data_IF_472883814662
#
_entry.id   IF_472883814662
#
_cell.length_a   1.000
_cell.length_b   1.000
_cell.length_c   1.000
_cell.angle_alpha   90.00
_cell.angle_beta   90.00
_cell.angle_gamma   90.00
#
_symmetry.space_group_name_H-M   'P 1'
#
loop_
_entity.id
_entity.type
_entity.pdbx_description
1 polymer ?
#
# COMPACT_ATOMS: atom_id res chain seq x y z
N UNK A 1 -6.60 -23.92 24.79
CA UNK A 1 -7.39 -23.70 25.93
C UNK A 1 -7.72 -22.28 26.01
N UNK A 2 -9.19 -22.41 25.72
CA UNK A 2 -9.24 -20.81 26.38
C UNK A 2 -10.62 -21.24 26.66
N UNK A 3 -10.92 -21.01 28.56
CA UNK A 3 -12.04 -21.31 28.99
C UNK A 3 -12.11 -23.14 28.43
N UNK A 4 -13.50 -23.59 28.24
CA UNK A 4 -14.08 -24.44 28.05
C UNK A 4 -13.44 -24.84 26.51
N UNK A 5 -13.46 -24.14 25.74
CA UNK A 5 -12.53 -24.16 23.93
C UNK A 5 -11.71 -24.50 23.95
N UNK A 6 -11.11 -24.67 22.92
CA UNK A 6 -9.60 -25.29 22.36
C UNK A 6 -9.65 -25.13 20.84
N UNK A 7 -8.49 -24.15 20.67
CA UNK A 7 -7.85 -23.66 19.61
C UNK A 7 -6.50 -24.01 19.07
N UNK A 8 -6.44 -25.03 18.24
CA UNK A 8 -5.22 -25.70 17.84
C UNK A 8 -4.59 -24.60 16.39
N UNK A 9 -3.23 -24.46 16.69
CA UNK A 9 -2.51 -23.33 15.72
C UNK A 9 -1.72 -25.16 14.65
N UNK A 10 -1.90 -24.44 13.58
CA UNK A 10 -0.41 -24.81 12.42
C UNK A 10 0.36 -23.66 11.67
N UNK A 11 1.63 -23.73 11.94
CA UNK A 11 2.50 -22.54 11.00
C UNK A 11 3.17 -23.45 10.04
N UNK A 12 2.86 -22.92 8.79
CA UNK A 12 4.02 -23.67 7.94
C UNK A 12 4.68 -22.31 7.55
N UNK A 13 6.08 -22.91 6.72
CA UNK A 13 7.04 -21.57 6.01
C UNK A 13 7.05 -21.94 4.77
N UNK A 14 6.81 -20.77 3.90
CA UNK A 14 7.56 -20.82 2.46
C UNK A 14 8.20 -20.08 2.13
N UNK A 15 8.93 -20.78 0.66
CA UNK A 15 10.40 -20.44 0.19
C UNK A 15 11.24 -21.47 0.73
N UNK A 16 12.79 -20.83 0.74
CA UNK A 16 13.86 -21.60 0.92
C UNK A 16 14.80 -21.22 1.79
N UNK A 17 14.97 -22.06 2.76
CA UNK A 17 16.12 -21.57 4.18
C UNK A 17 16.96 -22.35 4.14
N UNK A 18 18.34 -21.44 4.27
CA UNK A 18 19.34 -21.52 4.26
C UNK A 18 20.12 -22.77 5.04
N UNK A 19 20.63 -23.63 4.36
CA UNK A 19 21.09 -25.61 4.90
C UNK A 19 19.69 -25.97 5.57
N UNK A 20 18.55 -25.49 4.83
CA UNK A 20 17.49 -26.15 5.51
C UNK A 20 16.98 -27.20 4.20
N UNK A 21 16.37 -28.44 4.69
CA UNK A 21 15.10 -29.03 3.49
C UNK A 21 13.96 -28.49 3.78
N UNK A 22 12.99 -27.88 2.69
CA UNK A 22 12.42 -27.39 3.07
C UNK A 22 11.30 -28.50 1.96
N UNK A 23 10.57 -29.11 2.78
CA UNK A 23 9.11 -30.15 2.51
C UNK A 23 8.06 -29.14 1.73
N UNK A 24 7.11 -30.01 1.03
CA UNK A 24 5.76 -28.91 0.56
C UNK A 24 5.07 -28.20 1.55
N UNK A 25 4.89 -27.04 1.73
CA UNK A 25 3.97 -26.54 2.83
C UNK A 25 2.28 -26.80 2.86
N UNK A 26 1.87 -27.21 1.21
CA UNK A 26 0.42 -27.53 1.87
C UNK A 26 0.35 -28.78 2.24
N UNK A 27 1.84 -29.90 1.79
CA UNK A 27 1.14 -31.30 2.78
C UNK A 27 1.87 -31.27 4.20
N UNK A 28 3.11 -29.77 4.35
CA UNK A 28 3.06 -29.78 5.90
C UNK A 28 2.04 -29.35 6.65
N UNK A 29 0.86 -28.66 6.05
CA UNK A 29 -0.29 -27.65 6.77
C UNK A 29 -1.40 -28.98 6.77
N UNK A 30 -1.30 -29.74 5.96
CA UNK A 30 -2.31 -30.72 6.28
C UNK A 30 -2.17 -31.85 7.29
N UNK A 31 -0.85 -32.03 7.19
CA UNK A 31 -0.70 -33.03 8.17
C UNK A 31 -0.65 -32.47 9.79
N UNK A 32 -0.54 -31.31 9.69
CA UNK A 32 -0.03 -30.43 10.78
C UNK A 32 -2.04 -30.49 11.34
N UNK A 33 -2.66 -30.16 10.06
CA UNK A 33 -4.22 -30.01 10.79
C UNK A 33 -4.79 -30.97 11.10
N UNK A 34 -4.26 -32.19 10.38
CA UNK A 34 -5.04 -33.88 10.85
C UNK A 34 -4.53 -34.24 11.84
N UNK A 35 -3.30 -33.58 12.52
CA UNK A 35 -2.86 -34.51 14.25
C UNK A 35 -3.66 -33.46 15.27
N UNK A 36 -4.47 -32.33 14.83
CA UNK A 36 -5.41 -31.65 15.67
C UNK A 36 -6.82 -31.69 15.52
N UNK A 37 -7.02 -32.57 14.38
CA UNK A 37 -8.87 -33.02 13.91
C UNK A 37 -9.67 -33.88 14.84
N UNK A 38 -10.13 -33.12 15.40
CA UNK A 38 -11.07 -33.99 16.59
C UNK A 38 -10.41 -33.61 18.07
N UNK A 39 -9.59 -33.24 18.40
CA UNK A 39 -8.61 -32.71 19.43
C UNK A 39 -8.85 -31.05 20.01
N UNK A 40 -9.06 -30.34 18.81
CA UNK A 40 -9.82 -28.67 18.99
C UNK A 40 -10.80 -28.15 18.74
N UNK A 41 -11.15 -27.57 19.11
CA UNK A 41 -13.09 -26.70 18.40
C UNK A 41 -12.42 -26.24 17.19
N UNK A 42 -11.29 -25.19 17.16
CA UNK A 42 -11.05 -24.85 15.99
C UNK A 42 -9.75 -24.55 15.66
N UNK A 43 -9.51 -25.03 14.38
CA UNK A 43 -7.95 -25.36 13.44
C UNK A 43 -7.45 -23.95 12.39
N UNK A 44 -6.92 -23.06 13.06
CA UNK A 44 -6.39 -22.01 12.36
C UNK A 44 -5.25 -22.10 12.13
N UNK A 45 -4.78 -22.11 11.08
CA UNK A 45 -3.62 -21.50 10.05
C UNK A 45 -2.53 -20.35 10.00
N UNK A 46 -1.11 -20.50 10.25
CA UNK A 46 -0.65 -18.90 10.53
C UNK A 46 0.04 -19.47 9.16
N UNK A 47 -0.06 -18.42 7.99
CA UNK A 47 0.84 -18.56 6.71
C UNK A 47 1.01 -17.81 6.40
N UNK A 48 2.21 -17.66 6.45
CA UNK A 48 3.29 -16.40 5.57
C UNK A 48 3.31 -16.22 4.30
N UNK A 49 2.30 -16.14 3.50
CA UNK A 49 1.88 -15.70 2.03
C UNK A 49 2.28 -14.46 2.26
N UNK A 50 3.00 -13.58 1.53
CA UNK A 50 3.13 -12.27 1.38
C UNK A 50 2.75 -11.58 0.12
N UNK A 51 2.39 -12.68 -0.73
CA UNK A 51 1.21 -12.21 -2.46
C UNK A 51 0.10 -13.35 -2.37
N UNK A 52 -0.49 -12.68 -3.13
CA UNK A 52 -1.92 -13.24 -3.43
C UNK A 52 -1.29 -14.82 -4.42
N UNK A 53 -0.29 -14.16 -5.26
CA UNK A 53 0.51 -15.74 -5.92
C UNK A 53 0.46 -16.43 -5.15
N UNK A 54 1.39 -16.64 -3.99
CA UNK A 54 2.18 -17.16 -2.67
C UNK A 54 1.05 -18.42 -2.18
N UNK A 55 -0.04 -17.22 -2.02
CA UNK A 55 -1.26 -18.09 -1.02
C UNK A 55 -1.89 -18.84 -2.41
N UNK A 56 -2.21 -18.31 -3.11
CA UNK A 56 -2.95 -19.69 -4.07
C UNK A 56 -2.37 -20.22 -4.84
N UNK A 57 -0.64 -20.28 -4.42
CA UNK A 57 -0.01 -21.46 -4.90
C UNK A 57 -0.25 -22.51 -3.47
N UNK A 58 -0.16 -22.00 -2.01
CA UNK A 58 -0.42 -23.17 -1.35
C UNK A 58 -1.70 -23.59 -1.03
N UNK A 59 -2.59 -22.73 -1.62
CA UNK A 59 -4.42 -23.41 -1.71
C UNK A 59 -4.44 -24.44 -2.57
N UNK A 60 -3.89 -24.29 -3.98
CA UNK A 60 -4.40 -25.46 -4.46
C UNK A 60 -5.60 -25.32 -5.08
N UNK A 61 -5.70 -26.68 -5.20
CA UNK A 61 -7.21 -26.85 -6.20
C UNK A 61 -8.04 -27.34 -4.96
N UNK A 62 -7.46 -27.81 -3.89
CA UNK A 62 -8.45 -28.51 -2.75
C UNK A 62 -8.64 -27.56 -1.64
N UNK A 63 -9.80 -27.85 -0.49
CA UNK A 63 -10.60 -27.10 0.44
C UNK A 63 -9.17 -27.43 1.51
N UNK A 64 -8.53 -26.09 1.92
CA UNK A 64 -7.65 -26.53 2.91
C UNK A 64 -8.49 -27.34 4.39
N UNK A 65 -7.84 -27.50 5.05
CA UNK A 65 -8.06 -28.93 6.24
C UNK A 65 -7.93 -27.56 7.37
N UNK A 66 -8.84 -26.56 7.12
CA UNK A 66 -8.67 -25.03 8.69
C UNK A 66 -9.92 -24.62 8.19
N UNK A 67 -10.33 -23.88 9.34
CA UNK A 67 -11.38 -22.94 9.49
C UNK A 67 -10.72 -21.60 8.90
N UNK A 68 -10.04 -21.07 9.88
CA UNK A 68 -9.16 -19.49 9.83
C UNK A 68 -8.00 -19.32 9.39
N UNK A 69 -7.40 -18.56 8.81
CA UNK A 69 -5.92 -18.58 8.22
C UNK A 69 -5.88 -17.03 9.17
N UNK A 70 -4.48 -16.75 9.27
CA UNK A 70 -3.68 -15.75 9.84
C UNK A 70 -2.64 -15.44 8.48
N UNK A 71 -2.96 -14.94 7.44
CA UNK A 71 -1.76 -14.47 6.28
C UNK A 71 -0.71 -13.25 6.61
N UNK A 72 -0.30 -13.13 5.82
CA UNK A 72 1.27 -12.55 6.05
C UNK A 72 1.34 -10.81 4.08
N UNK A 73 0.54 -11.10 3.88
CA UNK A 73 0.03 -10.30 2.46
C UNK A 73 -0.04 -8.93 2.81
N UNK A 74 0.13 -8.47 3.97
CA UNK A 74 0.31 -6.95 4.40
C UNK A 74 -1.35 -6.10 4.14
N UNK A 75 -2.83 -7.22 3.61
CA UNK A 75 -3.59 -6.65 3.30
C UNK A 75 -4.91 -6.63 3.85
N UNK A 76 -5.14 -5.64 4.35
CA UNK A 76 -6.58 -5.50 5.09
C UNK A 76 -7.86 -6.05 4.23
N UNK A 77 -8.56 -7.17 4.02
CA UNK A 77 -9.87 -7.84 4.11
C UNK A 77 -10.64 -6.33 3.72
N UNK A 78 -11.68 -6.27 2.88
CA UNK A 78 -12.49 -5.05 3.12
C UNK A 78 -13.86 -5.77 3.78
N UNK A 79 -14.28 -6.87 4.24
CA UNK A 79 -15.13 -7.37 4.62
C UNK A 79 -14.74 -8.04 5.83
N UNK A 80 -13.41 -7.49 6.35
CA UNK A 80 -13.20 -8.17 7.67
C UNK A 80 -12.30 -9.80 7.43
N UNK A 81 -12.80 -10.48 6.22
CA UNK A 81 -12.15 -11.38 5.94
C UNK A 81 -12.47 -11.77 4.36
N UNK A 82 -11.54 -12.61 3.91
CA UNK A 82 -11.17 -13.49 2.53
C UNK A 82 -11.64 -14.81 2.83
N UNK A 83 -12.62 -15.79 2.38
CA UNK A 83 -12.91 -16.86 2.00
C UNK A 83 -11.91 -17.55 0.66
N UNK A 84 -11.11 -18.29 0.81
CA UNK A 84 -10.36 -18.78 -0.15
C UNK A 84 -10.39 -20.60 0.52
N UNK A 85 -10.05 -21.30 -0.52
CA UNK A 85 -9.92 -22.71 -0.08
C UNK A 85 -10.84 -23.05 0.93
N UNK A 86 -11.59 -22.72 1.25
CA UNK A 86 -12.92 -23.08 2.61
C UNK A 86 -12.37 -22.68 3.86
N UNK A 87 -11.32 -21.78 3.92
CA UNK A 87 -10.87 -21.02 4.67
C UNK A 87 -11.31 -19.56 4.76
N UNK A 88 -11.61 -19.13 6.51
CA UNK A 88 -11.69 -17.42 6.38
C UNK A 88 -10.45 -16.52 6.48
N UNK A 89 -9.56 -16.16 5.58
CA UNK A 89 -8.48 -15.29 5.77
C UNK A 89 -8.50 -14.27 6.32
N UNK A 90 -7.78 -13.73 7.56
CA UNK A 90 -7.57 -12.29 8.08
C UNK A 90 -5.73 -11.72 7.80
N UNK A 91 -6.23 -10.54 7.75
CA UNK A 91 -4.41 -9.87 7.75
C UNK A 91 -4.50 -8.78 8.82
N UNK A 92 -3.40 -8.40 9.35
CA UNK A 92 -2.94 -7.48 10.30
C UNK A 92 -2.74 -5.93 9.52
N UNK A 93 -2.19 -6.05 8.04
CA UNK A 93 -1.63 -4.82 7.50
C UNK A 93 -0.27 -5.61 7.46
N UNK A 94 0.61 -4.20 6.90
CA UNK A 94 2.13 -4.49 7.01
C UNK A 94 2.99 -3.53 8.08
N UNK A 95 4.12 -3.58 8.59
CA UNK A 95 4.68 -2.99 9.47
C UNK A 95 4.40 -2.58 10.51
N UNK A 96 3.72 -3.19 11.34
CA UNK A 96 2.87 -2.79 12.48
C UNK A 96 2.07 -1.44 12.36
N UNK A 97 1.58 -1.26 11.17
CA UNK A 97 0.55 0.11 11.20
C UNK A 97 -0.80 0.13 12.09
N UNK A 98 -1.36 -1.27 11.99
CA UNK A 98 -2.40 -1.34 12.90
C UNK A 98 -1.74 -2.89 13.75
N UNK A 99 -2.74 -2.91 15.07
CA UNK A 99 -3.02 -4.26 15.28
C UNK A 99 -4.38 -4.97 15.17
N UNK A 100 -4.25 -5.58 14.83
CA UNK A 100 -5.76 -6.99 14.64
C UNK A 100 -6.02 -7.92 15.34
N UNK A 101 -7.45 -7.36 15.69
CA UNK A 101 -8.32 -7.73 17.14
C UNK A 101 -9.07 -8.94 16.30
N UNK A 102 -8.80 -10.55 16.63
CA UNK A 102 -9.99 -11.01 15.81
C UNK A 102 -10.60 -11.63 17.02
N UNK A 103 -11.90 -11.24 17.26
CA UNK A 103 -12.74 -11.74 18.40
C UNK A 103 -13.35 -12.79 17.44
N UNK A 104 -13.83 -14.21 18.59
CA UNK A 104 -14.35 -15.63 17.80
C UNK A 104 -15.65 -15.62 18.32
N UNK A 105 -16.68 -16.13 17.97
CA UNK A 105 -17.78 -16.28 18.81
C UNK A 105 -17.85 -18.10 18.32
N UNK A 106 -17.64 -19.00 19.04
CA UNK A 106 -17.88 -20.22 18.57
C UNK A 106 -19.19 -21.22 19.64
N UNK A 107 -20.22 -21.71 18.57
CA UNK A 107 -21.71 -21.94 19.24
C UNK A 107 -21.37 -23.81 18.56
N UNK A 108 -20.79 -24.08 17.98
CA UNK A 108 -20.34 -25.29 17.65
C UNK A 108 -19.35 -25.65 16.07
N UNK A 109 -18.22 -26.50 16.93
CA UNK A 109 -17.06 -26.97 15.89
C UNK A 109 -17.77 -27.32 14.31
N UNK A 110 -19.16 -27.39 14.27
CA UNK A 110 -19.48 -27.69 12.85
C UNK A 110 -19.95 -26.81 12.26
N UNK A 111 -20.13 -25.26 13.29
CA UNK A 111 -21.11 -24.28 12.33
C UNK A 111 -20.50 -23.67 11.61
N UNK A 112 -21.33 -23.02 10.52
CA UNK A 112 -20.24 -22.61 9.58
C UNK A 112 -19.84 -21.16 10.22
N UNK A 113 -19.21 -20.31 9.45
CA UNK A 113 -18.35 -19.01 10.00
C UNK A 113 -19.12 -18.14 9.13
N UNK A 114 -19.80 -17.31 10.43
CA UNK A 114 -20.05 -15.79 9.29
C UNK A 114 -19.19 -14.58 10.07
N UNK A 115 -19.15 -13.61 9.14
CA UNK A 115 -18.28 -12.48 9.51
C UNK A 115 -18.96 -11.39 9.95
N UNK A 116 -19.10 -10.67 11.08
CA UNK A 116 -19.50 -10.01 11.84
C UNK A 116 -18.91 -8.27 11.59
N UNK A 117 -19.97 -7.69 11.03
CA UNK A 117 -20.35 -5.82 9.95
C UNK A 117 -19.84 -6.25 8.61
N UNK A 118 -19.85 -7.44 8.23
CA UNK A 118 -19.02 -7.84 6.40
C UNK A 118 -19.80 -6.96 5.84
N UNK A 119 -21.16 -7.05 5.86
CA UNK A 119 -22.68 -6.74 5.78
C UNK A 119 -22.99 -4.92 5.41
N UNK A 120 -21.88 -4.45 6.76
CA UNK A 120 -21.73 -2.88 6.86
C UNK A 120 -21.06 -2.31 6.10
N UNK A 121 -19.35 -3.25 6.15
CA UNK A 121 -18.34 -2.87 5.07
C UNK A 121 -18.48 -3.21 3.96
N UNK A 122 -19.17 -3.91 3.12
CA UNK A 122 -19.61 -4.37 1.97
C UNK A 122 -20.11 -3.05 1.63
N UNK A 123 -21.31 -2.70 2.34
CA UNK A 123 -22.56 -0.89 2.13
C UNK A 123 -21.31 -0.18 2.25
N UNK A 124 -20.53 0.09 3.15
CA UNK A 124 -19.85 1.79 3.46
C UNK A 124 -18.78 1.61 1.79
N UNK A 125 -18.46 0.32 1.14
CA UNK A 125 -17.07 0.28 0.23
C UNK A 125 -18.29 0.60 -1.13
N UNK A 126 -19.66 0.19 -0.55
CA UNK A 126 -20.61 0.55 -2.40
C UNK A 126 -20.96 1.67 -2.15
N UNK A 127 -21.07 2.46 -0.92
CA UNK A 127 -21.20 4.47 -1.00
C UNK A 127 -20.01 4.66 -1.38
N UNK A 128 -19.16 4.29 -1.26
CA UNK A 128 -17.69 5.69 -1.68
C UNK A 128 -17.37 5.07 -3.27
N UNK A 129 -17.77 3.64 -3.81
CA UNK A 129 -18.08 3.59 -5.05
C UNK A 129 -18.75 4.57 -5.64
N UNK A 130 -20.50 4.41 -5.28
CA UNK A 130 -21.42 5.35 -5.70
C UNK A 130 -20.99 6.89 -5.68
N UNK A 131 -20.13 7.75 -4.57
CA UNK A 131 -19.90 8.47 -4.90
C UNK A 131 -18.81 8.72 -5.91
N UNK A 132 -17.54 7.94 -6.01
CA UNK A 132 -16.68 8.15 -7.05
C UNK A 132 -17.37 8.13 -8.87
N UNK A 133 -18.29 7.33 -8.38
CA UNK A 133 -19.00 7.11 -9.96
C UNK A 133 -19.61 8.56 -10.10
N UNK A 134 -20.28 9.08 -9.06
CA UNK A 134 -20.93 10.44 -9.10
C UNK A 134 -19.93 11.57 -9.49
N UNK A 135 -18.91 11.96 -9.06
CA UNK A 135 -17.94 12.40 -8.94
C UNK A 135 -17.25 12.68 -10.86
N UNK A 136 -16.98 11.34 -10.99
CA UNK A 136 -16.69 11.32 -12.72
C UNK A 136 -17.67 11.44 -13.27
N UNK A 137 -19.04 11.56 -13.34
CA UNK A 137 -19.91 11.63 -14.05
C UNK A 137 -19.99 13.11 -14.00
N UNK A 138 -20.25 13.87 -13.00
CA UNK A 138 -19.86 15.73 -12.94
C UNK A 138 -18.57 15.78 -13.69
N UNK A 139 -17.55 15.19 -13.36
CA UNK A 139 -16.32 15.62 -14.32
C UNK A 139 -16.63 15.08 -15.83
N UNK A 140 -17.35 14.10 -16.29
CA UNK A 140 -17.13 13.52 -18.02
C UNK A 140 -18.69 14.96 -18.23
N UNK A 141 -19.81 15.21 -17.65
CA UNK A 141 -20.43 16.60 -18.37
C UNK A 141 -19.43 17.88 -18.28
N UNK A 142 -18.67 18.38 -17.37
CA UNK A 142 -18.10 19.18 -17.65
C UNK A 142 -17.00 19.67 -18.28
N UNK A 143 -16.49 18.40 -18.80
CA UNK A 143 -15.61 18.41 -20.18
C UNK A 143 -15.73 18.60 -21.01
N UNK A 144 -14.96 19.86 -21.73
CA UNK A 144 -15.41 20.38 -23.20
C UNK A 144 -14.71 19.59 -24.25
N UNK A 145 -13.08 18.44 -23.49
CA UNK A 145 -11.80 17.45 -24.68
C UNK A 145 -12.91 16.11 -24.62
N UNK A 146 -13.18 15.83 -25.47
CA UNK A 146 -13.88 14.43 -26.05
C UNK A 146 -12.80 13.40 -25.48
N UNK A 147 -11.45 13.45 -25.69
CA UNK A 147 -10.61 12.56 -25.09
C UNK A 147 -10.46 12.54 -23.38
N UNK A 148 -11.01 13.72 -22.57
CA UNK A 148 -11.15 13.40 -21.28
C UNK A 148 -12.34 12.83 -21.12
N UNK A 149 -13.52 13.39 -21.45
CA UNK A 149 -14.86 13.15 -21.57
C UNK A 149 -14.98 11.24 -21.95
N UNK A 150 -13.94 10.78 -22.24
CA UNK A 150 -13.67 9.44 -22.84
C UNK A 150 -13.51 8.68 -21.59
N UNK A 151 -12.56 9.15 -21.09
CA UNK A 151 -11.54 9.06 -20.22
C UNK A 151 -12.51 8.54 -18.34
N UNK A 152 -13.12 9.71 -18.56
CA UNK A 152 -14.88 9.29 -17.29
C UNK A 152 -15.64 8.83 -17.91
N UNK A 153 -15.88 8.31 -19.14
CA UNK A 153 -16.60 7.30 -19.03
C UNK A 153 -16.04 5.79 -19.09
N UNK A 154 -15.02 5.57 -18.95
CA UNK A 154 -14.07 4.55 -18.62
C UNK A 154 -13.73 4.21 -17.35
N UNK A 155 -14.02 5.53 -16.99
CA UNK A 155 -13.75 5.19 -15.04
C UNK A 155 -15.12 4.98 -14.95
N UNK A 156 -16.34 5.42 -15.02
CA UNK A 156 -17.61 5.01 -14.59
C UNK A 156 -18.19 3.76 -14.92
N UNK A 157 -18.20 3.21 -16.43
CA UNK A 157 -18.15 1.60 -16.46
C UNK A 157 -16.98 0.71 -15.42
N UNK A 158 -15.84 0.92 -15.19
CA UNK A 158 -15.01 0.56 -13.89
C UNK A 158 -15.63 0.73 -13.03
N UNK A 159 -15.98 1.79 -12.17
CA UNK A 159 -16.92 1.60 -11.07
C UNK A 159 -18.08 1.08 -11.12
N UNK A 160 -19.48 0.77 -12.27
CA UNK A 160 -20.08 0.12 -12.09
C UNK A 160 -19.72 -1.61 -12.41
N UNK A 161 -18.97 -1.68 -12.80
CA UNK A 161 -18.58 -3.35 -12.26
C UNK A 161 -18.10 -3.87 -11.02
N UNK A 162 -17.71 -2.38 -10.56
CA UNK A 162 -17.24 -2.74 -8.65
C UNK A 162 -18.69 -3.00 -8.00
N UNK A 163 -19.41 -1.67 -8.05
CA UNK A 163 -20.60 -1.80 -7.81
C UNK A 163 -21.48 -3.05 -8.08
N UNK A 164 -21.84 -3.69 -8.70
CA UNK A 164 -22.13 -5.00 -8.96
C UNK A 164 -21.49 -5.99 -8.30
N UNK A 165 -20.46 -6.14 -8.43
CA UNK A 165 -20.05 -7.19 -7.77
C UNK A 165 -19.86 -7.15 -5.99
N UNK A 166 -19.86 -5.41 -5.41
CA UNK A 166 -20.43 -5.23 -3.97
C UNK A 166 -21.76 -5.89 -3.65
N UNK A 167 -22.95 -5.35 -4.78
CA UNK A 167 -23.99 -5.42 -4.37
C UNK A 167 -24.22 -6.76 -4.23
N UNK A 168 -23.72 -7.70 -5.03
CA UNK A 168 -24.02 -9.49 -5.24
C UNK A 168 -23.37 -10.00 -3.86
N UNK A 169 -22.02 -9.46 -3.35
CA UNK A 169 -21.36 -9.78 -2.07
C UNK A 169 -22.44 -9.27 -1.01
N UNK A 170 -23.30 -7.94 -0.43
CA UNK A 170 -24.30 -7.89 0.13
C UNK A 170 -25.07 -8.55 0.23
N UNK A 171 -26.00 -9.01 -1.06
CA UNK A 171 -26.75 -9.81 -1.34
C UNK A 171 -26.70 -11.43 -0.35
N UNK A 172 -25.72 -11.81 -0.54
CA UNK A 172 -25.32 -13.48 0.31
C UNK A 172 -24.48 -13.17 1.68
N UNK A 173 -24.18 -11.93 2.27
CA UNK A 173 -24.04 -11.94 3.47
C UNK A 173 -24.68 -11.72 4.98
N UNK A 174 -26.46 -12.29 5.41
CA UNK A 174 -27.08 -11.55 5.30
C UNK A 174 -27.98 -13.14 5.76
N UNK A 175 -27.14 -14.71 5.01
CA UNK A 175 -27.93 -15.91 5.56
C UNK A 175 -27.42 -16.72 6.22
N UNK A 176 -26.58 -16.32 7.16
CA UNK A 176 -25.66 -17.82 7.61
C UNK A 176 -25.73 -17.52 9.55
N UNK A 177 -25.96 -18.41 9.99
CA UNK A 177 -25.97 -18.39 11.55
C UNK A 177 -24.85 -19.63 11.40
N UNK A 178 -24.19 -19.40 12.97
CA UNK A 178 -23.07 -20.50 13.32
C UNK A 178 -22.40 -19.16 14.53
N UNK A 179 -20.85 -20.02 13.90
CA UNK A 179 -19.68 -19.29 14.52
C UNK A 179 -19.36 -18.03 13.90
N UNK A 180 -18.91 -16.73 14.51
CA UNK A 180 -18.99 -15.41 14.45
C UNK A 180 -17.41 -15.31 14.62
N UNK A 181 -16.50 -14.73 12.93
CA UNK A 181 -15.72 -14.01 13.37
C UNK A 181 -15.52 -12.27 13.37
N UNK A 182 -14.77 -11.63 14.06
CA UNK A 182 -15.02 -10.25 13.87
C UNK A 182 -13.85 -9.42 14.27
N UNK A 183 -13.26 -8.71 13.08
CA UNK A 183 -11.65 -8.59 12.42
C UNK A 183 -11.86 -6.91 12.68
N UNK A 184 -11.38 -6.47 14.52
CA UNK A 184 -11.24 -5.04 14.90
C UNK A 184 -9.75 -4.93 13.67
N UNK A 185 -9.49 -3.69 14.06
CA UNK A 185 -8.45 -3.25 13.61
C UNK A 185 -7.60 -1.64 14.36
N UNK A 186 -7.31 -2.01 15.32
CA UNK A 186 -7.42 -0.65 16.19
C UNK A 186 -5.48 -0.61 15.36
N UNK A 187 -5.61 1.00 14.99
CA UNK A 187 -4.54 1.87 14.24
C UNK A 187 -3.56 2.18 15.20
N UNK A 188 -1.83 1.73 15.03
CA UNK A 188 -1.24 2.01 15.77
C UNK A 188 -0.46 3.60 15.38
N UNK A 189 -1.69 4.97 15.44
CA UNK A 189 -1.11 5.88 15.30
C UNK A 189 -0.81 6.41 16.56
N UNK A 190 -1.01 7.90 16.66
CA UNK A 190 0.07 8.96 17.38
C UNK A 190 -0.86 9.11 18.69
N UNK A 191 -1.83 8.52 19.02
CA UNK A 191 -2.78 8.18 19.75
C UNK A 191 -2.63 7.39 20.74
N UNK A 192 -1.73 6.83 20.52
CA UNK A 192 -1.28 4.73 21.30
C UNK A 192 -0.38 5.82 22.17
N UNK A 193 0.35 5.67 23.67
CA UNK A 193 1.51 6.29 23.77
C UNK A 193 2.74 4.85 23.54
N UNK A 194 3.91 5.57 22.95
CA UNK A 194 4.97 4.41 22.70
C UNK A 194 5.39 4.24 24.36
N UNK A 195 6.15 2.73 23.77
CA UNK A 195 6.61 2.05 25.14
C UNK A 195 7.85 2.79 25.19
N UNK A 196 8.25 2.69 26.49
CA UNK A 196 9.06 3.36 26.84
C UNK A 196 10.84 3.06 26.56
N UNK A 197 11.02 1.82 26.93
CA UNK A 197 11.91 0.89 26.59
C UNK A 197 11.83 0.52 24.93
N UNK A 198 11.28 0.43 24.01
CA UNK A 198 10.82 0.53 22.52
C UNK A 198 11.58 1.86 22.35
N UNK A 199 10.53 2.73 22.11
CA UNK A 199 11.33 4.31 21.99
C UNK A 199 12.91 4.49 22.66
N UNK A 200 13.52 3.99 23.58
CA UNK A 200 14.25 3.86 23.30
C UNK A 200 15.60 3.44 22.33
N UNK A 201 14.78 2.11 21.93
CA UNK A 201 15.94 1.24 21.14
C UNK A 201 15.28 2.19 19.58
N UNK A 202 14.36 2.59 19.19
CA UNK A 202 13.75 3.43 18.04
C UNK A 202 14.82 4.51 18.13
N UNK A 203 14.90 5.50 18.97
CA UNK A 203 15.77 6.54 19.52
C UNK A 203 17.67 6.47 19.06
N UNK A 204 17.94 4.74 19.33
CA UNK A 204 18.99 4.74 19.43
C UNK A 204 19.04 4.55 17.78
N UNK A 205 18.21 3.39 17.12
CA UNK A 205 18.53 3.42 15.92
C UNK A 205 18.43 4.57 14.79
N UNK A 206 17.20 5.50 14.94
CA UNK A 206 17.31 6.89 14.82
C UNK A 206 18.87 7.73 14.63
N UNK A 207 19.00 7.73 15.62
CA UNK A 207 20.84 8.24 15.62
C UNK A 207 21.87 7.30 14.80
N UNK A 208 22.15 6.08 14.91
CA UNK A 208 22.36 5.34 14.09
C UNK A 208 22.72 5.80 12.80
N UNK A 209 21.23 6.14 12.66
CA UNK A 209 20.83 6.14 10.46
C UNK A 209 21.55 7.58 10.15
N UNK A 210 21.31 7.96 11.53
CA UNK A 210 21.94 10.07 11.13
C UNK A 210 23.25 9.77 11.26
N UNK A 211 23.77 9.48 11.92
CA UNK A 211 25.26 9.23 11.64
C UNK A 211 26.09 8.08 10.52
N UNK A 212 25.98 7.20 10.13
CA UNK A 212 25.92 6.18 8.96
C UNK A 212 26.22 7.38 7.96
N UNK A 213 26.18 8.17 7.58
CA UNK A 213 25.60 8.69 6.09
C UNK A 213 27.17 9.40 6.10
N UNK A 214 27.68 10.29 6.62
CA UNK A 214 29.03 11.25 6.81
C UNK A 214 28.95 12.46 6.14
N UNK A 215 27.30 12.58 6.33
CA UNK A 215 27.18 14.20 5.27
C UNK A 215 25.78 14.09 5.75
N UNK A 216 25.53 15.25 6.13
CA UNK A 216 24.63 16.32 7.15
C UNK A 216 23.51 16.17 6.13
N UNK A 217 22.33 15.31 6.56
CA UNK A 217 20.88 15.34 5.62
C UNK A 217 20.41 16.47 5.47
N UNK A 218 20.58 17.70 6.15
CA UNK A 218 20.05 18.99 6.34
C UNK A 218 20.66 20.08 5.27
N UNK A 219 21.90 19.24 4.68
CA UNK A 219 22.81 20.42 4.15
C UNK A 219 22.31 20.28 2.60
N UNK A 220 21.17 20.91 2.19
CA UNK A 220 21.03 20.80 1.06
C UNK A 220 22.20 21.51 0.20
N UNK A 221 22.11 20.80 -0.77
CA UNK A 221 23.29 21.65 -2.17
C UNK A 221 22.76 21.71 -2.80
N UNK A 222 21.90 22.74 -3.38
CA UNK A 222 21.65 22.93 -4.95
C UNK A 222 22.72 22.64 -5.81
N UNK A 223 22.46 21.49 -6.75
CA UNK A 223 23.55 21.20 -7.93
C UNK A 223 22.75 20.67 -9.26
N UNK A 224 22.97 21.68 -10.15
CA UNK A 224 22.84 20.53 -11.42
C UNK A 224 23.43 19.50 -11.81
N UNK A 225 22.99 18.68 -11.67
CA UNK A 225 23.32 17.43 -11.83
C UNK A 225 24.44 17.47 -13.62
N UNK A 226 25.83 17.26 -13.15
CA UNK A 226 26.41 17.53 -14.51
C UNK A 226 26.73 16.33 -15.53
N UNK A 227 26.63 15.25 -15.09
CA UNK A 227 26.81 13.84 -15.85
C UNK A 227 24.94 13.04 -15.83
N UNK A 228 24.86 12.23 -16.54
CA UNK A 228 24.18 11.17 -16.03
C UNK A 228 22.57 11.91 -16.99
N UNK A 229 21.47 10.87 -17.29
CA UNK A 229 20.25 10.99 -18.23
C UNK A 229 19.16 12.32 -17.37
N UNK A 230 19.57 12.82 -16.10
CA UNK A 230 18.91 13.68 -15.71
C UNK A 230 19.53 14.66 -15.35
N UNK A 231 18.75 16.10 -15.21
CA UNK A 231 18.82 17.18 -15.45
C UNK A 231 18.89 17.91 -14.07
N UNK A 232 18.07 17.68 -13.35
CA UNK A 232 17.60 18.07 -11.90
C UNK A 232 16.55 19.18 -11.84
N UNK A 233 15.36 19.19 -10.70
CA UNK A 233 14.29 20.47 -11.08
C UNK A 233 14.58 21.25 -10.99
N UNK A 234 16.26 22.05 -11.01
CA UNK A 234 16.67 23.52 -10.98
C UNK A 234 16.65 23.82 -12.24
N UNK A 235 16.80 22.93 -12.95
CA UNK A 235 17.33 23.24 -14.97
C UNK A 235 15.75 23.14 -15.41
N UNK A 236 14.66 22.93 -15.06
CA UNK A 236 12.86 22.99 -15.40
C UNK A 236 12.62 24.20 -15.31
N UNK A 237 13.28 25.15 -14.33
CA UNK A 237 12.68 26.42 -14.14
C UNK A 237 12.53 27.90 -15.13
N UNK A 238 14.09 27.65 -15.50
CA UNK A 238 14.26 28.92 -16.87
C UNK A 238 12.91 28.82 -17.75
N UNK A 239 11.99 27.60 -18.33
CA UNK A 239 11.31 27.53 -19.21
C UNK A 239 10.08 27.12 -18.47
N UNK A 240 10.00 26.55 -17.63
CA UNK A 240 8.97 26.25 -16.83
C UNK A 240 8.21 27.06 -15.51
N UNK A 241 8.47 28.18 -15.52
CA UNK A 241 7.83 28.99 -14.17
C UNK A 241 6.27 28.72 -13.07
N UNK A 242 5.39 28.72 -13.93
CA UNK A 242 4.14 28.62 -13.48
C UNK A 242 4.02 26.96 -12.88
N UNK A 243 4.91 25.56 -14.02
CA UNK A 243 4.30 24.28 -13.24
C UNK A 243 5.24 24.20 -12.10
N UNK A 244 6.58 24.82 -12.01
CA UNK A 244 7.83 24.40 -10.97
C UNK A 244 7.42 25.04 -9.36
N UNK A 245 6.12 26.95 -10.13
CA UNK A 245 5.91 27.04 -8.88
C UNK A 245 4.46 26.53 -8.23
N UNK A 246 3.99 25.77 -8.75
CA UNK A 246 2.87 24.93 -8.28
C UNK A 246 3.41 23.77 -7.62
N UNK A 247 4.26 23.31 -8.40
CA UNK A 247 4.93 22.10 -7.61
C UNK A 247 5.22 22.49 -6.43
N UNK A 248 6.38 23.46 -6.23
CA UNK A 248 7.18 23.62 -4.80
C UNK A 248 6.01 23.78 -3.74
N UNK A 249 4.73 24.21 -3.67
CA UNK A 249 3.93 23.99 -2.82
C UNK A 249 3.44 23.17 -2.64
N UNK A 250 3.71 21.47 -3.51
CA UNK A 250 3.39 20.13 -2.96
C UNK A 250 3.92 19.22 -1.69
N UNK A 251 2.82 18.23 -1.34
CA UNK A 251 4.10 17.53 -0.35
C UNK A 251 5.39 16.63 -1.30
N UNK A 252 5.51 16.76 -2.53
CA UNK A 252 6.69 15.91 -2.91
C UNK A 252 7.89 17.15 -3.30
N UNK A 253 7.71 18.56 -3.18
CA UNK A 253 8.53 19.34 -3.31
C UNK A 253 9.04 19.21 -1.88
N UNK A 254 8.60 19.11 -0.88
CA UNK A 254 9.10 18.37 0.43
C UNK A 254 9.35 17.36 1.20
N UNK A 255 8.93 16.46 0.16
CA UNK A 255 9.61 14.88 0.73
C UNK A 255 10.27 14.51 1.42
N UNK A 256 12.10 14.97 0.61
CA UNK A 256 13.05 14.71 1.85
C UNK A 256 12.96 15.45 3.21
N UNK A 257 12.48 16.53 3.26
CA UNK A 257 12.24 17.31 4.52
C UNK A 257 11.57 16.53 5.38
N UNK A 258 10.42 15.88 5.12
CA UNK A 258 9.65 14.73 5.83
C UNK A 258 10.43 13.87 6.36
N UNK A 259 11.08 13.11 5.78
CA UNK A 259 12.32 12.16 6.10
C UNK A 259 13.65 12.78 7.38
N UNK A 260 13.93 14.19 6.83
CA UNK A 260 14.98 15.14 7.84
C UNK A 260 14.10 15.01 9.45
N UNK A 261 12.86 15.62 9.50
CA UNK A 261 11.82 15.24 10.71
C UNK A 261 12.07 14.35 11.08
N UNK A 262 11.77 13.14 10.51
CA UNK A 262 11.58 11.89 11.46
C UNK A 262 13.05 11.45 11.62
N UNK A 263 14.18 12.05 11.27
CA UNK A 263 15.44 11.38 11.54
C UNK A 263 15.81 10.18 10.46
N UNK A 264 15.18 9.78 9.28
CA UNK A 264 14.63 8.66 8.62
C UNK A 264 15.44 9.07 7.48
N UNK A 265 16.08 9.97 6.98
CA UNK A 265 16.84 10.65 4.85
C UNK A 265 17.06 10.05 5.10
N UNK A 266 18.37 9.28 5.76
CA UNK A 266 19.47 8.03 5.59
C UNK A 266 19.19 6.95 5.47
N UNK A 267 17.89 6.74 5.45
CA UNK A 267 17.06 4.92 5.76
C UNK A 267 17.11 4.27 4.45
N UNK A 268 17.63 3.40 4.80
CA UNK A 268 17.69 2.90 3.37
C UNK A 268 16.36 2.13 2.54
N UNK A 269 15.35 2.29 3.76
CA UNK A 269 13.91 1.83 3.48
C UNK A 269 12.99 2.85 2.67
N UNK A 270 13.45 4.12 3.10
CA UNK A 270 12.70 4.78 3.25
C UNK A 270 12.97 6.08 1.66
N UNK A 271 14.45 5.93 1.45
CA UNK A 271 15.14 7.13 0.42
C UNK A 271 14.67 7.30 -0.79
N UNK A 272 14.09 5.92 -1.43
CA UNK A 272 13.88 5.82 -2.87
C UNK A 272 12.40 6.20 -3.13
N UNK A 273 11.78 6.47 -2.01
CA UNK A 273 10.34 7.03 -2.32
C UNK A 273 10.48 8.79 -2.38
N UNK A 274 11.52 9.39 -1.31
CA UNK A 274 11.71 11.00 -1.43
C UNK A 274 12.75 11.09 -1.95
N UNK A 275 13.61 10.46 -3.62
CA UNK A 275 14.69 11.38 -4.02
C UNK A 275 14.68 10.80 -5.27
N UNK A 276 14.22 11.76 -6.38
CA UNK A 276 14.10 11.29 -7.98
C UNK A 276 15.02 10.85 -8.33
N UNK A 277 15.09 9.35 -9.47
CA UNK A 277 16.09 8.56 -9.90
C UNK A 277 16.52 7.84 -8.93
N UNK A 278 16.56 7.68 -7.70
CA UNK A 278 16.84 6.80 -6.81
C UNK A 278 16.51 5.40 -7.09
N UNK A 279 17.88 5.03 -6.88
CA UNK A 279 18.52 3.48 -7.36
C UNK A 279 18.09 2.85 -9.09
N UNK A 280 17.50 4.40 -10.00
CA UNK A 280 17.75 4.00 -11.52
C UNK A 280 19.00 4.52 -11.74
N UNK A 281 18.97 4.11 -13.10
CA UNK A 281 20.33 3.95 -13.90
C UNK A 281 20.65 5.70 -14.07
N UNK A 282 21.73 5.95 -13.46
CA UNK A 282 22.16 7.36 -13.58
C UNK A 282 21.36 8.19 -12.60
N UNK A 283 20.77 7.99 -11.54
CA UNK A 283 20.24 8.69 -10.32
C UNK A 283 20.86 8.05 -9.35
N UNK A 284 21.07 8.83 -8.06
CA UNK A 284 21.41 8.66 -6.97
C UNK A 284 21.36 7.00 -6.43
N UNK A 285 22.56 6.04 -5.95
CA UNK A 285 22.52 4.86 -5.84
C UNK A 285 22.31 4.82 -4.23
N UNK A 286 22.26 5.81 -2.79
CA UNK A 286 22.50 5.19 -1.99
C UNK A 286 21.54 7.13 -1.54
N UNK A 287 20.89 6.86 0.09
CA UNK A 287 20.67 8.51 0.66
C UNK A 287 21.59 9.15 0.79
N UNK A 288 22.85 9.04 0.75
CA UNK A 288 23.54 9.56 0.98
C UNK A 288 24.35 11.08 -0.35
N UNK A 289 23.94 9.75 -1.45
CA UNK A 289 24.30 10.49 -2.69
C UNK A 289 23.32 11.22 -3.41
N UNK A 290 21.85 11.54 -2.19
CA UNK A 290 20.83 12.28 -3.11
C UNK A 290 20.75 13.62 -3.84
N UNK A 291 22.27 14.51 -3.61
CA UNK A 291 22.49 15.47 -3.32
C UNK A 291 21.38 16.28 -3.79
N UNK A 292 21.80 16.75 -5.38
CA UNK A 292 20.51 17.50 -5.97
C UNK A 292 19.14 17.07 -6.54
N UNK A 293 18.87 16.18 -6.03
CA UNK A 293 17.68 15.30 -6.64
C UNK A 293 17.05 14.55 -5.75
N UNK A 294 17.24 14.96 -4.67
CA UNK A 294 15.82 15.29 -3.06
C UNK A 294 14.47 15.96 -3.53
N UNK A 295 13.39 15.30 -2.88
CA UNK A 295 12.26 15.46 -3.42
C UNK A 295 11.85 14.81 -4.64
N UNK A 296 10.57 14.54 -4.91
CA UNK A 296 9.46 13.98 -5.75
C UNK A 296 9.87 14.96 -6.72
N UNK A 297 10.90 15.28 -7.72
CA UNK A 297 10.85 16.49 -8.68
C UNK A 297 10.17 16.48 -10.18
N UNK A 298 10.12 17.04 -10.80
CA UNK A 298 9.69 16.78 -12.20
C UNK A 298 9.84 15.57 -13.25
N UNK A 299 11.45 15.47 -12.99
CA UNK A 299 12.07 13.91 -13.46
C UNK A 299 11.27 12.67 -12.86
N UNK A 300 11.00 12.10 -11.52
CA UNK A 300 10.25 11.13 -10.99
C UNK A 300 9.04 11.14 -11.89
N UNK A 301 8.48 12.02 -12.07
CA UNK A 301 6.65 11.96 -13.00
C UNK A 301 7.59 12.04 -14.70
N UNK A 302 7.89 12.63 -14.75
CA UNK A 302 8.38 13.00 -16.51
C UNK A 302 9.28 12.25 -17.17
N UNK A 303 10.11 11.51 -16.22
CA UNK A 303 10.85 10.76 -16.52
C UNK A 303 12.45 11.57 -16.41
N UNK A 304 14.00 11.03 -16.99
CA UNK A 304 14.80 12.10 -17.01
C UNK A 304 15.11 13.26 -18.27
N UNK A 305 15.32 14.09 -17.95
CA UNK A 305 15.16 15.55 -18.90
C UNK A 305 16.10 16.06 -19.28
N UNK A 306 17.77 15.36 -19.58
CA UNK A 306 18.57 16.03 -19.78
C UNK A 306 18.69 16.60 -21.13
N UNK A 307 18.22 15.78 -22.27
CA UNK A 307 17.69 15.44 -23.42
C UNK A 307 16.90 16.87 -23.82
N UNK A 308 16.00 16.53 -23.14
CA UNK A 308 14.67 17.60 -23.29
C UNK A 308 15.51 19.14 -23.30
N UNK A 309 16.33 19.53 -21.72
CA UNK A 309 17.20 20.43 -21.98
C UNK A 309 18.30 20.90 -23.15
N UNK A 310 18.62 20.35 -23.61
CA UNK A 310 19.66 20.08 -24.44
C UNK A 310 18.59 20.59 -25.73
N UNK A 311 17.70 19.67 -25.69
CA UNK A 311 17.19 20.41 -26.94
C UNK A 311 15.57 20.16 -27.27
N UNK A 312 14.82 20.92 -26.87
CA UNK A 312 13.61 21.11 -26.06
C UNK A 312 12.42 20.27 -27.43
N UNK A 313 12.76 20.84 -28.46
CA UNK A 313 12.00 20.27 -30.02
C UNK A 313 12.12 19.06 -30.16
N UNK A 314 13.44 18.23 -29.97
CA UNK A 314 13.74 17.38 -30.44
C UNK A 314 13.70 15.97 -29.44
N UNK A 315 13.59 15.94 -27.90
CA UNK A 315 13.37 14.98 -27.02
C UNK A 315 12.58 15.81 -26.02
N UNK A 316 10.82 15.31 -26.02
CA UNK A 316 10.05 15.53 -25.48
C UNK A 316 9.66 14.46 -24.02
N UNK A 317 9.41 15.41 -22.59
CA UNK A 317 9.57 14.20 -21.43
C UNK A 317 8.04 14.01 -21.74
N UNK A 318 7.67 12.62 -20.72
CA UNK A 318 6.70 12.46 -21.05
C UNK A 318 5.19 13.23 -20.41
N UNK A 319 4.00 13.63 -21.25
CA UNK A 319 3.72 14.70 -20.92
C UNK A 319 2.75 14.28 -20.12
N UNK A 320 1.92 12.81 -19.54
CA UNK A 320 0.82 12.51 -18.90
C UNK A 320 1.57 11.64 -18.32
N UNK A 321 1.44 11.20 -17.49
CA UNK A 321 1.93 10.03 -16.68
C UNK A 321 1.54 9.34 -16.46
N UNK A 322 1.96 8.15 -16.67
CA UNK A 322 1.15 6.42 -16.50
C UNK A 322 0.93 6.36 -14.74
N UNK A 323 -0.21 5.77 -14.39
CA UNK A 323 -1.01 5.66 -12.89
C UNK A 323 0.63 5.13 -12.38
N UNK A 324 0.83 4.05 -12.56
CA UNK A 324 1.69 3.21 -11.94
C UNK A 324 3.32 4.30 -11.87
N UNK A 325 3.51 4.86 -12.31
CA UNK A 325 4.52 5.98 -11.50
C UNK A 325 4.05 6.42 -10.25
N UNK A 326 2.82 6.42 -9.94
CA UNK A 326 2.33 6.83 -9.02
C UNK A 326 2.64 5.62 -7.67
N UNK A 327 2.21 4.57 -8.21
CA UNK A 327 1.99 3.31 -7.54
C UNK A 327 3.24 2.79 -6.69
N UNK A 328 4.05 3.71 -7.38
CA UNK A 328 5.97 2.87 -7.47
C UNK A 328 6.11 3.57 -5.88
N UNK A 329 5.10 4.42 -5.22
CA UNK A 329 5.73 5.35 -4.18
C UNK A 329 3.95 5.02 -3.17
N UNK A 330 3.20 4.88 -3.45
CA UNK A 330 1.95 4.90 -3.47
C UNK A 330 1.49 3.59 -3.41
N UNK A 331 1.41 2.32 -2.95
CA UNK A 331 1.36 1.40 -3.03
C UNK A 331 0.71 0.96 -1.81
N UNK A 332 -0.28 1.70 -0.80
CA UNK A 332 -1.39 1.61 0.27
C UNK A 332 -0.45 1.41 1.26
N UNK A 333 0.58 0.53 1.35
CA UNK A 333 1.68 0.11 2.12
C UNK A 333 2.15 1.33 3.01
N UNK A 334 3.05 2.17 2.57
CA UNK A 334 3.24 3.71 2.41
C UNK A 334 2.27 4.59 3.41
N UNK A 335 1.19 4.99 2.06
CA UNK A 335 0.43 5.69 2.38
C UNK A 335 -0.80 5.65 3.30
N UNK A 336 -1.39 4.31 3.75
CA UNK A 336 -2.52 3.89 4.26
C UNK A 336 -3.29 3.78 3.79
N UNK A 337 -3.33 3.33 2.48
CA UNK A 337 -4.31 2.70 1.56
C UNK A 337 -5.22 4.21 1.25
N UNK A 338 -4.86 5.28 1.67
CA UNK A 338 -5.32 6.40 1.50
C UNK A 338 -5.23 7.60 -0.01
N UNK A 339 -4.40 6.53 -0.68
CA UNK A 339 -4.29 6.98 -2.30
C UNK A 339 -5.18 6.83 -3.25
N UNK A 340 -5.98 7.77 -3.58
CA UNK A 340 -6.74 8.08 -4.47
C UNK A 340 -6.67 8.47 -5.92
N UNK A 341 -6.15 7.52 -6.65
CA UNK A 341 -6.12 8.42 -8.09
C UNK A 341 -6.15 9.39 -8.52
N UNK A 342 -7.43 9.72 -8.67
CA UNK A 342 -8.15 10.64 -9.30
C UNK A 342 -7.91 11.91 -8.20
N UNK A 343 -8.34 12.06 -6.89
CA UNK A 343 -7.78 13.01 -5.87
C UNK A 343 -6.03 13.73 -6.34
N UNK A 344 -5.40 12.37 -5.94
CA UNK A 344 -4.34 12.94 -5.78
C UNK A 344 -3.23 13.46 -7.53
N UNK A 345 -4.10 13.39 -8.32
CA UNK A 345 -3.74 13.62 -9.57
C UNK A 345 -4.04 15.16 -9.49
N UNK A 346 -5.29 15.28 -9.26
CA UNK A 346 -5.79 16.55 -9.43
C UNK A 346 -4.92 17.70 -8.59
N UNK A 347 -4.08 17.73 -7.39
CA UNK A 347 -3.22 17.81 -6.26
C UNK A 347 -1.91 17.90 -7.04
N UNK A 348 -1.75 17.75 -8.49
CA UNK A 348 -0.41 17.62 -8.85
C UNK A 348 -0.27 17.42 -10.48
N UNK A 349 -1.55 18.22 -11.26
CA UNK A 349 -1.92 18.01 -12.53
C UNK A 349 -1.43 19.94 -12.63
N UNK A 350 -0.35 20.23 -13.51
CA UNK A 350 -0.06 21.79 -13.57
C UNK A 350 -1.02 22.16 -14.73
N UNK A 351 -2.40 23.01 -13.95
CA UNK A 351 -3.61 23.88 -14.83
C UNK A 351 -2.79 25.09 -14.41
N UNK A 352 -2.89 26.15 -15.49
CA UNK A 352 -2.87 27.54 -15.46
C UNK A 352 -3.66 28.22 -14.51
N UNK A 353 -3.48 28.68 -13.22
CA UNK A 353 -4.24 29.78 -12.50
C UNK A 353 -4.77 28.82 -11.42
N UNK A 354 -4.47 27.58 -11.37
CA UNK A 354 -4.96 26.64 -10.14
C UNK A 354 -4.70 27.24 -8.89
N UNK A 355 -5.28 27.70 -7.86
CA UNK A 355 -5.39 27.48 -6.34
C UNK A 355 -4.70 26.15 -5.95
N UNK A 356 -4.02 26.37 -4.57
CA UNK A 356 -3.42 24.46 -4.16
C UNK A 356 -4.99 24.48 -3.34
N UNK A 357 -5.03 22.75 -3.38
CA UNK A 357 -5.28 22.41 -2.75
C UNK A 357 -4.97 22.16 -1.39
N UNK A 358 -5.33 22.08 -0.14
CA UNK A 358 -5.39 22.28 1.00
C UNK A 358 -4.60 21.15 1.41
N UNK A 359 -3.46 21.02 2.47
CA UNK A 359 -2.54 19.54 2.47
C UNK A 359 -3.56 18.74 2.98
#
# INVERSE_FOLDING_TARGET
EVGDKSIGLVGVTLGSVEGCEVGDPRAALEAGAAALQGSVDVILGLIPASSDQELSRLIGSDPLPLQLAVDARGKLPVAGADRRGGALFVGAGSRGKALGVMRLGLESPRSPWVVEGMKDKLEERRARMQDRRATAEESAARASDEAVRKRFEGQIASYDKQIQKLEAAIASAGTARGNTLRLEQIQLDRTIRDHAATQELVDAAKEAITTSGGSDPRRFVPRIVEAGPYAGGAACVACHKEEHSQWSRTGHARAWNALVAEERALDNECWSCHVTGAGQRGGPTAPASAGGFRDVQCEACHGPGRAHVAAPEQSKPVRDPAIEVCTRCHDGERDGGRFDPAAYRAKVVHTPGAEAGEP
#
